data_IF_320764186762
#
_entry.id   IF_320764186762
#
_cell.length_a   1.000
_cell.length_b   1.000
_cell.length_c   1.000
_cell.angle_alpha   90.00
_cell.angle_beta   90.00
_cell.angle_gamma   90.00
#
_symmetry.space_group_name_H-M   'P 1'
#
loop_
_entity.id
_entity.type
_entity.pdbx_description
1 polymer ?
#
# COMPACT_ATOMS: atom_id res chain seq x y z
N UNK A 1 2.33 27.32 -33.30
CA UNK A 1 2.01 26.13 -32.15
C UNK A 1 0.39 27.00 -32.21
N UNK A 2 -0.73 25.98 -32.06
CA UNK A 2 -1.72 26.75 -31.70
C UNK A 2 -2.25 26.83 -29.88
N UNK A 3 -2.49 28.05 -29.84
CA UNK A 3 -3.11 28.52 -28.36
C UNK A 3 -3.45 27.25 -27.82
N UNK A 4 -4.21 26.28 -28.42
CA UNK A 4 -4.87 25.23 -27.70
C UNK A 4 -4.53 24.18 -27.39
N UNK A 5 -3.24 23.95 -28.29
CA UNK A 5 -1.99 22.88 -27.68
C UNK A 5 -0.93 23.30 -26.10
N UNK A 6 -0.52 24.79 -26.53
CA UNK A 6 0.40 25.40 -25.44
C UNK A 6 -0.99 25.38 -23.89
N UNK A 7 -1.90 25.23 -24.09
CA UNK A 7 -2.94 25.44 -22.78
C UNK A 7 -2.90 23.59 -22.31
N UNK A 8 -2.93 22.84 -23.19
CA UNK A 8 -3.00 21.89 -23.04
C UNK A 8 -2.10 21.01 -22.38
N UNK A 9 -0.52 21.67 -22.79
CA UNK A 9 0.91 21.75 -22.20
C UNK A 9 0.92 22.02 -20.81
N UNK A 10 0.89 23.39 -20.72
CA UNK A 10 0.87 24.27 -19.31
C UNK A 10 -0.27 23.29 -18.25
N UNK A 11 -1.62 23.04 -18.74
CA UNK A 11 -2.54 22.23 -17.63
C UNK A 11 -1.61 20.41 -17.24
N UNK A 12 -1.13 20.17 -18.40
CA UNK A 12 -0.42 18.84 -17.87
C UNK A 12 0.52 18.66 -17.49
N UNK A 13 1.79 19.79 -17.53
CA UNK A 13 2.90 20.25 -16.91
C UNK A 13 2.71 20.50 -15.14
N UNK A 14 1.53 21.66 -15.04
CA UNK A 14 1.12 21.92 -13.61
C UNK A 14 0.69 20.33 -13.25
N UNK A 15 -0.22 19.91 -13.41
CA UNK A 15 -1.09 18.95 -12.84
C UNK A 15 0.07 17.48 -12.95
N UNK A 16 1.43 17.48 -13.52
CA UNK A 16 2.44 16.49 -13.11
C UNK A 16 3.22 17.09 -12.11
N UNK A 17 3.83 18.42 -12.39
CA UNK A 17 4.44 19.08 -11.51
C UNK A 17 3.86 19.04 -10.13
N UNK A 18 2.72 18.95 -9.96
CA UNK A 18 1.86 19.29 -8.38
C UNK A 18 1.89 17.74 -8.04
N UNK A 19 1.73 16.16 -8.86
CA UNK A 19 1.97 14.45 -8.13
C UNK A 19 3.45 14.90 -7.58
N UNK A 20 4.10 15.19 -8.68
CA UNK A 20 5.60 15.13 -7.92
C UNK A 20 6.09 16.08 -7.07
N UNK A 21 5.63 17.20 -6.76
CA UNK A 21 5.84 17.84 -5.57
C UNK A 21 5.31 17.44 -4.59
N UNK A 22 3.78 16.78 -4.08
CA UNK A 22 3.31 15.76 -3.54
C UNK A 22 3.69 14.68 -3.10
N UNK A 23 4.14 14.19 -3.79
CA UNK A 23 5.35 12.65 -3.65
C UNK A 23 6.42 13.36 -2.99
N UNK A 24 7.33 14.25 -3.58
CA UNK A 24 8.73 14.39 -2.90
C UNK A 24 7.81 14.92 -1.42
N UNK A 25 7.36 15.45 -1.13
CA UNK A 25 6.61 16.34 0.09
C UNK A 25 6.55 15.14 1.16
N UNK A 26 5.94 13.79 0.72
CA UNK A 26 5.68 12.52 1.43
C UNK A 26 6.47 12.40 1.83
N UNK A 27 7.90 11.72 0.89
CA UNK A 27 9.03 11.59 1.23
C UNK A 27 9.80 12.16 2.16
N UNK A 28 10.22 13.05 2.28
CA UNK A 28 10.45 13.85 3.03
C UNK A 28 9.97 14.03 4.44
N UNK A 29 8.52 13.93 4.32
CA UNK A 29 8.18 13.51 5.61
C UNK A 29 8.06 12.38 6.05
N UNK A 30 8.38 11.60 5.74
CA UNK A 30 8.82 9.89 5.70
C UNK A 30 10.00 9.64 6.37
N UNK A 31 10.91 10.56 5.88
CA UNK A 31 12.49 10.40 6.42
C UNK A 31 12.27 11.00 7.38
N UNK A 32 12.02 12.16 7.78
CA UNK A 32 11.81 13.14 8.86
C UNK A 32 11.10 12.53 9.63
N UNK A 33 10.57 11.69 10.01
CA UNK A 33 9.99 10.82 10.97
C UNK A 33 10.72 9.87 11.72
N UNK A 34 10.34 8.85 10.41
CA UNK A 34 11.47 7.52 10.45
C UNK A 34 12.61 7.40 10.33
N UNK A 35 13.88 8.11 9.67
CA UNK A 35 15.20 8.24 9.47
C UNK A 35 15.13 7.45 8.56
N UNK A 36 13.97 6.28 7.97
CA UNK A 36 14.52 5.33 6.66
C UNK A 36 13.89 6.35 5.67
N UNK A 37 14.61 5.67 4.30
CA UNK A 37 14.69 6.38 3.18
C UNK A 37 13.13 5.33 2.53
N UNK A 38 12.46 5.59 2.24
CA UNK A 38 10.97 5.07 2.10
C UNK A 38 11.41 4.75 0.35
N UNK A 39 12.09 3.68 -0.16
CA UNK A 39 12.41 3.35 -1.81
C UNK A 39 11.09 2.96 -2.22
N UNK A 40 9.75 1.78 -1.27
CA UNK A 40 9.24 1.69 -2.23
C UNK A 40 7.71 2.39 -2.71
N UNK A 41 7.69 3.87 -2.16
CA UNK A 41 6.99 4.69 -2.55
C UNK A 41 6.46 4.89 -3.95
N UNK A 42 7.37 4.67 -4.93
CA UNK A 42 7.00 4.63 -6.55
C UNK A 42 6.03 3.06 -6.32
N UNK A 43 6.23 2.25 -6.16
CA UNK A 43 5.86 0.60 -6.44
C UNK A 43 4.37 1.11 -5.14
N UNK A 44 4.19 1.99 -4.60
CA UNK A 44 2.66 2.21 -4.06
C UNK A 44 1.70 2.98 -5.16
N UNK A 45 2.18 3.90 -5.82
CA UNK A 45 1.73 4.82 -7.13
C UNK A 45 1.26 3.52 -7.84
N UNK A 46 2.56 2.66 -8.31
CA UNK A 46 2.38 1.94 -9.28
C UNK A 46 0.67 0.84 -9.12
N UNK A 47 0.65 0.29 -7.88
CA UNK A 47 -0.02 -0.51 -7.39
C UNK A 47 -1.51 0.16 -7.08
N UNK A 48 -1.68 1.39 -6.48
CA UNK A 48 -2.75 2.47 -6.67
C UNK A 48 -3.46 2.10 -8.32
N UNK A 49 -2.53 2.84 -8.92
CA UNK A 49 -2.72 3.00 -10.63
C UNK A 49 -3.48 2.10 -11.21
N UNK A 50 -2.50 0.69 -11.20
CA UNK A 50 -3.05 -0.66 -11.66
C UNK A 50 -4.82 -1.37 -11.15
N UNK A 51 -4.31 -1.03 -9.78
CA UNK A 51 -5.57 -0.82 -8.91
C UNK A 51 -6.99 -0.40 -9.58
N UNK A 52 -6.79 0.80 -9.60
CA UNK A 52 -7.49 1.77 -10.50
C UNK A 52 -8.47 1.19 -11.56
N UNK A 53 -7.29 0.99 -12.20
CA UNK A 53 -8.00 1.05 -13.22
C UNK A 53 -8.32 -1.12 -14.12
N UNK A 54 -7.84 -1.54 -13.10
CA UNK A 54 -8.31 -2.96 -13.06
C UNK A 54 -9.74 -3.04 -12.61
N UNK A 55 -10.02 -2.42 -11.20
CA UNK A 55 -11.86 -1.55 -11.09
C UNK A 55 -12.52 -1.26 -11.52
N UNK A 56 -11.80 -0.10 -12.76
CA UNK A 56 -12.63 0.50 -14.08
C UNK A 56 -13.36 -0.77 -15.32
N UNK A 57 -12.14 -1.07 -15.40
CA UNK A 57 -12.31 -2.65 -15.81
C UNK A 57 -13.31 -3.85 -16.07
N UNK A 58 -13.72 -3.93 -14.49
CA UNK A 58 -14.78 -4.91 -14.03
C UNK A 58 -13.76 -6.33 -13.36
N UNK A 59 -12.50 -5.97 -14.04
CA UNK A 59 -11.28 -7.48 -13.40
C UNK A 59 -11.12 -7.20 -11.85
N UNK A 60 -10.85 -8.67 -11.88
CA UNK A 60 -9.93 -8.63 -10.14
C UNK A 60 -8.49 -8.06 -10.26
N UNK A 61 -7.81 -7.44 -9.28
CA UNK A 61 -7.16 -6.83 -9.51
C UNK A 61 -5.72 -7.59 -8.64
N UNK A 62 -4.54 -7.27 -9.42
CA UNK A 62 -3.43 -7.97 -8.50
C UNK A 62 -3.37 -7.74 -7.22
N UNK A 63 -3.43 -6.41 -6.61
CA UNK A 63 -3.23 -6.00 -5.09
C UNK A 63 -4.11 -6.60 -4.51
N UNK A 64 -5.14 -7.47 -4.98
CA UNK A 64 -6.19 -7.94 -4.14
C UNK A 64 -5.72 -9.46 -3.53
N UNK A 65 -4.88 -10.50 -4.73
CA UNK A 65 -3.78 -11.29 -4.62
C UNK A 65 -2.61 -10.91 -3.81
N UNK A 66 -2.19 -9.93 -4.18
CA UNK A 66 -0.97 -9.39 -3.01
C UNK A 66 -0.96 -9.56 -1.14
N UNK A 67 -2.12 -8.49 -0.99
CA UNK A 67 -2.85 -8.19 0.03
C UNK A 67 -3.13 -9.47 0.73
N UNK A 68 -3.93 -10.38 0.56
CA UNK A 68 -4.12 -11.72 0.84
C UNK A 68 -2.50 -12.19 1.51
N UNK A 69 -1.76 -12.86 0.07
CA UNK A 69 -0.59 -12.82 0.49
C UNK A 69 0.43 -12.44 1.71
N UNK A 70 0.19 -11.11 1.40
CA UNK A 70 0.89 -10.83 2.56
C UNK A 70 0.45 -10.96 4.11
N UNK A 71 -1.07 -10.68 3.96
CA UNK A 71 -2.06 -10.83 5.41
C UNK A 71 -1.40 -12.56 5.55
N UNK A 72 -1.64 -13.43 4.92
CA UNK A 72 -1.32 -15.15 5.65
C UNK A 72 0.11 -15.29 5.74
N UNK A 73 1.47 -14.39 5.45
CA UNK A 73 2.69 -14.22 5.58
C UNK A 73 2.38 -13.77 7.28
N UNK A 74 1.89 -11.96 7.36
CA UNK A 74 2.01 -11.74 8.55
C UNK A 74 1.07 -12.17 9.61
N UNK A 75 0.34 -13.46 9.53
CA UNK A 75 -0.53 -13.90 10.76
C UNK A 75 0.40 -14.82 10.76
N UNK A 76 1.46 -15.64 9.72
CA UNK A 76 2.30 -16.60 10.45
C UNK A 76 3.00 -16.69 11.27
N UNK A 77 3.72 -14.97 10.79
CA UNK A 77 4.82 -14.68 11.66
C UNK A 77 3.86 -14.16 12.88
N UNK A 78 3.06 -13.62 13.22
CA UNK A 78 1.98 -13.40 14.81
C UNK A 78 1.95 -14.88 15.06
N UNK A 79 1.36 -15.83 14.34
CA UNK A 79 1.52 -17.37 15.34
C UNK A 79 2.68 -17.82 15.76
N UNK A 80 4.20 -17.78 14.80
CA UNK A 80 5.15 -18.13 15.31
C UNK A 80 5.62 -17.42 16.72
N UNK A 81 5.17 -15.93 16.15
CA UNK A 81 5.60 -15.11 17.56
C UNK A 81 5.20 -15.53 18.80
N UNK A 82 3.79 -15.89 18.73
CA UNK A 82 3.21 -16.14 20.14
C UNK A 82 3.15 -17.75 20.48
N UNK A 83 3.66 -18.47 19.67
CA UNK A 83 4.10 -19.80 20.30
C UNK A 83 5.69 -19.71 21.07
N UNK A 84 6.73 -18.74 20.29
CA UNK A 84 7.46 -18.41 21.01
C UNK A 84 7.13 -18.07 22.07
N UNK A 85 6.73 -16.44 22.47
CA UNK A 85 6.32 -16.05 23.23
C UNK A 85 5.76 -16.76 24.50
N UNK A 86 4.55 -17.76 24.46
CA UNK A 86 3.98 -18.45 25.16
C UNK A 86 2.54 -17.71 25.53
N UNK A 87 2.46 -16.44 24.85
CA UNK A 87 1.63 -14.93 25.06
C UNK A 87 0.10 -15.32 24.41
N UNK A 88 -0.55 -16.20 24.87
CA UNK A 88 -1.98 -16.72 23.60
C UNK A 88 -3.02 -15.08 23.63
N UNK A 89 -3.03 -14.54 24.74
CA UNK A 89 -3.61 -13.60 25.17
C UNK A 89 -4.54 -12.78 24.24
N UNK A 90 -3.20 -12.01 23.45
CA UNK A 90 -3.41 -11.30 22.66
C UNK A 90 -3.33 -11.51 21.19
N UNK A 91 -3.52 -13.08 21.20
CA UNK A 91 -3.30 -13.77 19.48
C UNK A 91 -4.43 -13.33 18.99
N UNK A 92 -5.71 -13.48 19.35
CA UNK A 92 -6.62 -12.97 18.56
C UNK A 92 -6.74 -11.82 18.07
N UNK A 93 -6.87 -10.71 18.68
CA UNK A 93 -6.55 -9.44 18.25
C UNK A 93 -5.49 -9.25 17.52
N UNK A 94 -4.14 -9.47 17.24
CA UNK A 94 -3.26 -9.26 16.71
C UNK A 94 -3.23 -9.94 15.18
N UNK A 95 -4.49 -11.34 15.22
CA UNK A 95 -4.49 -11.96 14.25
C UNK A 95 -5.62 -11.08 13.21
N UNK A 96 -6.50 -10.46 14.24
CA UNK A 96 -7.66 -9.98 13.45
C UNK A 96 -7.21 -8.46 13.30
N UNK A 97 -5.95 -7.84 13.64
CA UNK A 97 -5.50 -6.71 12.69
C UNK A 97 -4.91 -6.80 11.62
N UNK A 98 -4.10 -8.11 11.57
CA UNK A 98 -2.42 -7.96 11.16
C UNK A 98 -3.13 -9.46 9.76
N UNK A 99 -3.83 -10.12 9.78
CA UNK A 99 -4.25 -10.94 8.62
C UNK A 99 -5.36 -10.75 8.59
N UNK A 100 -7.02 -10.44 9.38
CA UNK A 100 -8.18 -10.26 9.19
C UNK A 100 -8.17 -9.11 8.24
N UNK A 101 -7.62 -8.07 8.94
CA UNK A 101 -8.24 -6.84 7.96
C UNK A 101 -7.65 -6.63 6.84
N UNK A 102 -6.51 -6.81 6.31
CA UNK A 102 -6.15 -7.02 4.99
C UNK A 102 -6.83 -7.49 4.05
N UNK A 103 -6.74 -9.44 4.50
CA UNK A 103 -7.86 -10.09 3.94
C UNK A 103 -9.04 -9.79 3.61
N UNK A 104 -10.00 -8.97 4.69
CA UNK A 104 -11.36 -8.10 4.24
C UNK A 104 -11.23 -6.74 2.90
N UNK A 105 -10.18 -5.99 3.24
CA UNK A 105 -9.83 -5.59 1.72
C UNK A 105 -10.07 -6.36 0.79
N UNK A 106 -8.93 -7.38 0.90
CA UNK A 106 -8.65 -7.96 -0.32
C UNK A 106 -10.27 -8.65 -0.86
N UNK A 107 -10.89 -9.44 0.07
CA UNK A 107 -12.21 -9.88 0.04
C UNK A 107 -12.95 -8.38 -0.82
N UNK A 108 -13.24 -7.17 -0.30
CA UNK A 108 -14.20 -6.66 -0.45
C UNK A 108 -13.96 -6.16 -2.21
N UNK A 109 -12.26 -6.15 -2.14
CA UNK A 109 -11.69 -5.70 -3.51
C UNK A 109 -12.56 -6.89 -4.36
N UNK A 110 -12.55 -8.01 -4.32
CA UNK A 110 -12.42 -9.25 -5.00
C UNK A 110 -13.75 -9.25 -5.33
N UNK A 111 -14.70 -9.01 -4.36
CA UNK A 111 -16.24 -9.25 -4.79
C UNK A 111 -17.05 -7.98 -5.45
N UNK A 112 -16.63 -6.56 -5.08
CA UNK A 112 -16.59 -5.85 -5.60
C UNK A 112 -16.67 -5.32 -7.25
N UNK A 113 -15.27 -5.17 -7.44
CA UNK A 113 -14.54 -5.13 -8.50
C UNK A 113 -15.40 -5.69 -9.93
N UNK A 114 -16.54 -6.97 -10.03
CA UNK A 114 -17.11 -7.05 -10.92
C UNK A 114 -18.58 -6.54 -10.77
N UNK A 115 -18.91 -5.87 -9.96
CA UNK A 115 -19.90 -5.05 -9.86
C UNK A 115 -20.08 -3.42 -10.08
N UNK A 116 -18.79 -2.82 -11.06
CA UNK A 116 -18.44 -1.68 -11.41
C UNK A 116 -18.95 -0.81 -10.47
N UNK A 117 -18.71 -0.50 -9.45
CA UNK A 117 -19.10 0.64 -8.38
C UNK A 117 -19.08 1.86 -9.24
N UNK A 118 -19.90 3.41 -8.75
CA UNK A 118 -19.54 4.43 -8.97
C UNK A 118 -17.72 5.14 -8.84
N UNK A 119 -17.41 5.88 -9.75
CA UNK A 119 -15.61 6.04 -9.89
C UNK A 119 -15.47 6.38 -7.95
N UNK A 120 -16.38 7.27 -7.21
CA UNK A 120 -15.43 7.96 -5.86
C UNK A 120 -15.47 6.00 -5.27
N UNK A 121 -15.86 5.30 -5.19
CA UNK A 121 -16.08 4.30 -4.67
C UNK A 121 -14.68 3.32 -4.61
N UNK A 122 -14.71 3.66 -6.31
CA UNK A 122 -13.57 2.99 -7.20
C UNK A 122 -12.09 3.43 -6.24
N UNK A 123 -12.29 4.79 -5.97
CA UNK A 123 -10.88 5.39 -5.90
C UNK A 123 -10.98 5.33 -3.98
N UNK A 124 -12.10 4.90 -3.43
CA UNK A 124 -11.85 4.99 -1.81
C UNK A 124 -11.47 3.31 -1.68
N UNK A 125 -12.13 2.23 -2.47
CA UNK A 125 -11.06 0.97 -2.55
C UNK A 125 -9.70 1.39 -2.90
N UNK A 126 -9.66 1.97 -4.04
CA UNK A 126 -8.26 1.94 -3.97
C UNK A 126 -7.08 2.19 -3.31
N UNK A 127 -7.79 3.46 -2.55
CA UNK A 127 -6.95 4.15 -1.40
C UNK A 127 -6.89 3.37 -0.09
N UNK A 128 -7.91 2.74 0.30
CA UNK A 128 -7.96 1.89 1.41
C UNK A 128 -7.19 0.68 1.01
N UNK A 129 -6.99 0.22 -0.16
CA UNK A 129 -6.07 -1.13 -0.58
C UNK A 129 -4.26 -0.80 -0.18
N UNK A 130 -4.08 0.42 -0.94
CA UNK A 130 -2.80 0.85 -0.96
C UNK A 130 -2.23 1.18 0.32
N UNK A 131 -3.27 1.73 1.42
CA UNK A 131 -3.04 1.77 2.97
C UNK A 131 -2.74 1.08 3.72
N UNK A 132 -3.81 0.06 3.31
CA UNK A 132 -3.24 -1.39 4.29
C UNK A 132 -2.03 -2.21 3.55
N UNK A 133 -1.39 -1.93 2.41
CA UNK A 133 0.19 -2.80 2.02
C UNK A 133 0.88 -1.93 2.84
N UNK A 134 0.84 -0.53 3.39
CA UNK A 134 2.05 0.05 4.48
C UNK A 134 2.06 -0.68 5.55
N UNK A 135 1.93 -0.42 6.62
CA UNK A 135 1.68 -1.60 7.77
C UNK A 135 2.09 -2.95 7.45
N UNK A 136 1.69 -3.84 6.37
CA UNK A 136 2.05 -4.73 6.23
C UNK A 136 3.57 -4.75 5.69
N UNK A 137 4.06 -4.18 4.65
CA UNK A 137 5.41 -3.94 4.51
C UNK A 137 6.00 -3.58 5.53
N UNK A 138 5.81 -2.55 6.36
CA UNK A 138 6.58 -2.30 7.64
C UNK A 138 6.67 -3.81 8.48
N UNK A 139 5.46 -4.60 8.88
CA UNK A 139 5.97 -5.86 9.76
C UNK A 139 6.23 -6.82 9.19
N UNK A 140 6.19 -6.88 7.82
CA UNK A 140 7.16 -8.18 7.07
C UNK A 140 8.78 -7.91 6.73
N UNK A 141 8.84 -6.52 6.28
CA UNK A 141 10.53 -6.47 5.78
C UNK A 141 11.26 -5.31 7.31
N UNK A 142 10.77 -4.76 7.62
CA UNK A 142 10.87 -3.65 8.37
C UNK A 142 10.81 -3.96 9.81
N UNK A 143 10.18 -4.95 10.39
CA UNK A 143 9.69 -4.65 11.70
C UNK A 143 11.09 -5.78 12.39
N UNK A 144 11.48 -7.28 11.56
CA UNK A 144 12.21 -8.23 11.46
C UNK A 144 13.95 -7.44 12.09
N UNK A 145 14.10 -6.11 11.09
CA UNK A 145 15.37 -5.91 10.85
C UNK A 145 15.46 -4.15 11.59
N UNK A 146 14.66 -3.67 12.35
CA UNK A 146 14.38 -2.70 13.40
C UNK A 146 15.39 -1.93 14.05
N UNK A 147 16.47 -3.30 14.50
CA UNK A 147 17.62 -2.79 14.97
C UNK A 147 18.76 -3.00 14.29
N UNK A 148 18.90 -3.01 12.85
CA UNK A 148 19.68 -2.64 11.68
C UNK A 148 20.17 -1.60 11.59
N UNK A 149 21.30 -0.88 11.25
CA UNK A 149 21.94 -0.29 10.49
C UNK A 149 20.79 0.31 9.73
N UNK A 150 21.24 2.15 9.47
CA UNK A 150 20.43 2.55 8.50
C UNK A 150 20.81 2.10 7.13
N UNK A 151 22.03 1.63 6.57
CA UNK A 151 22.73 1.03 5.40
C UNK A 151 21.53 -0.41 5.52
N UNK A 152 21.54 -0.75 5.96
CA UNK A 152 20.58 -2.61 5.52
C UNK A 152 18.95 -1.89 5.69
N UNK A 153 18.88 -0.88 6.57
CA UNK A 153 17.80 -0.63 6.51
C UNK A 153 17.05 -0.04 4.71
N UNK A 154 18.41 0.56 4.32
CA UNK A 154 17.97 1.36 2.64
C UNK A 154 18.80 -0.08 1.58
N UNK A 155 19.25 -1.05 1.97
CA UNK A 155 19.36 -2.08 1.03
C UNK A 155 17.96 -2.82 0.84
N UNK A 156 17.15 -3.31 1.97
CA UNK A 156 16.18 -4.09 1.89
C UNK A 156 15.01 -3.41 1.67
N UNK A 157 15.38 -1.98 1.15
CA UNK A 157 13.73 -1.02 0.68
C UNK A 157 13.96 -1.42 -0.55
#
# INVERSE_FOLDING_TARGET
MDASIAALLAQDGITNGAVYALLALALVLVFAVTRVIWVPSGEFVAYGTLTLAGLQLGKGTGIAGMLAAMAVVAGAMEVASAIRRREARHLARSLLLWAGAPLAVAALIHYVAPLQPPFLVQILLTLTAVTALGPLFYRIAYQPIAEASVLVLLIVS
#
